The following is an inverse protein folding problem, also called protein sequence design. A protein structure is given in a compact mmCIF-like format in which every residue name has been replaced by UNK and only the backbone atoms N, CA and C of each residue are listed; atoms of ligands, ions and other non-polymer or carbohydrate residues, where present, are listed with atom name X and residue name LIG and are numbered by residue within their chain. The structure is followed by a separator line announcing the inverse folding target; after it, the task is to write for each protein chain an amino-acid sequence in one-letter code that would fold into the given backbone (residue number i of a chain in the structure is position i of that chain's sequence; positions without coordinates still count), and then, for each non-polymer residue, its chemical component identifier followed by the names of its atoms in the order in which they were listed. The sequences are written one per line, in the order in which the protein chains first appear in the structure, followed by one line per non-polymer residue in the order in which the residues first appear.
data_IF_339741956460
#
_entry.id   IF_339741956460
#
_cell.length_a   1.000
_cell.length_b   1.000
_cell.length_c   1.000
_cell.angle_alpha   90.00
_cell.angle_beta   90.00
_cell.angle_gamma   90.00
#
_symmetry.space_group_name_H-M   'P 1'
#
loop_
_entity.id
_entity.type
_entity.pdbx_description
1 polymer ?
#
# COMPACT_ATOMS: atom_id res chain seq x y z
N UNK A 1 -6.73 -15.14 -3.02
CA UNK A 1 -7.59 -14.29 -1.42
C UNK A 1 -6.95 -12.88 -0.94
N UNK A 2 -7.78 -12.03 -0.85
CA UNK A 2 -7.62 -10.31 -0.89
C UNK A 2 -7.13 -10.01 -1.59
N UNK A 3 -6.56 -8.60 -1.79
CA UNK A 3 -5.77 -8.31 -3.14
C UNK A 3 -4.86 -8.61 -3.13
N UNK A 4 -3.76 -9.46 -2.39
CA UNK A 4 -2.91 -10.35 -2.79
C UNK A 4 -3.08 -11.42 -3.93
N UNK A 5 -3.90 -12.11 -4.04
CA UNK A 5 -4.73 -12.92 -4.86
C UNK A 5 -5.22 -12.16 -6.09
N UNK A 6 -5.52 -11.28 -5.95
CA UNK A 6 -6.24 -10.23 -6.93
C UNK A 6 -4.67 -9.72 -8.31
N UNK A 7 -4.29 -9.27 -7.46
CA UNK A 7 -2.59 -8.82 -7.67
C UNK A 7 -1.81 -10.04 -8.53
N UNK A 8 -1.65 -11.20 -7.94
CA UNK A 8 -1.31 -12.40 -8.47
C UNK A 8 -1.73 -12.56 -9.71
N UNK A 9 -2.84 -12.70 -9.54
CA UNK A 9 -3.96 -13.25 -11.23
C UNK A 9 -3.30 -12.28 -12.20
N UNK A 10 -3.60 -10.56 -11.76
CA UNK A 10 -3.18 -9.86 -12.82
C UNK A 10 -2.02 -9.77 -13.48
N UNK A 11 -0.61 -10.17 -12.40
CA UNK A 11 0.04 -10.57 -13.21
C UNK A 11 0.27 -11.66 -13.90
N UNK A 12 -0.43 -12.87 -13.75
CA UNK A 12 -0.15 -14.07 -14.53
C UNK A 12 -1.34 -13.23 -15.72
N UNK A 13 -2.71 -12.42 -15.93
CA UNK A 13 -3.18 -12.14 -16.52
C UNK A 13 -2.36 -11.21 -17.91
N UNK A 14 -1.73 -10.03 -17.20
CA UNK A 14 -1.52 -8.97 -17.89
C UNK A 14 -0.05 -8.50 -18.46
N UNK A 15 0.76 -9.03 -17.53
CA UNK A 15 2.39 -8.86 -17.52
C UNK A 15 2.97 -10.14 -18.03
N UNK A 16 2.27 -11.35 -18.57
CA UNK A 16 3.30 -12.62 -19.07
C UNK A 16 3.36 -12.36 -20.32
N UNK A 17 4.39 -11.40 -20.89
CA UNK A 17 4.72 -10.88 -22.09
C UNK A 17 5.88 -11.09 -22.35
N UNK A 18 6.84 -11.23 -21.31
CA UNK A 18 8.12 -11.17 -22.11
C UNK A 18 9.18 -9.90 -21.90
N UNK A 19 8.24 -8.92 -21.97
CA UNK A 19 8.75 -7.35 -21.70
C UNK A 19 8.78 -6.87 -20.05
N UNK A 20 9.63 -6.17 -19.72
CA UNK A 20 9.78 -5.64 -18.25
C UNK A 20 8.62 -4.97 -18.01
N UNK A 21 8.15 -5.57 -16.61
CA UNK A 21 7.14 -4.58 -15.68
C UNK A 21 7.78 -3.63 -15.12
N UNK A 22 7.06 -2.34 -14.69
CA UNK A 22 8.00 -1.69 -13.58
C UNK A 22 6.94 -1.03 -12.75
N UNK A 23 7.88 -0.69 -11.47
CA UNK A 23 7.06 -0.76 -9.92
C UNK A 23 8.30 -0.07 -9.14
N UNK A 24 7.78 0.97 -8.09
CA UNK A 24 8.50 1.58 -7.61
C UNK A 24 9.72 0.71 -6.89
N UNK A 25 10.94 1.05 -6.67
CA UNK A 25 11.99 0.48 -5.77
C UNK A 25 11.94 0.33 -3.95
N UNK A 26 11.12 1.26 -3.41
CA UNK A 26 11.00 1.25 -2.49
C UNK A 26 9.12 1.39 -2.46
N UNK A 27 8.62 -0.11 -2.51
CA UNK A 27 6.99 -0.60 -2.32
C UNK A 27 6.38 -1.65 -1.65
N UNK A 28 5.64 -2.26 -2.07
CA UNK A 28 5.05 -3.47 -1.56
C UNK A 28 6.23 -4.85 -1.95
N UNK A 29 6.64 -5.18 -0.98
CA UNK A 29 7.71 -6.28 -1.35
C UNK A 29 6.92 -7.68 -1.76
N UNK A 30 6.00 -7.71 -1.89
CA UNK A 30 5.19 -9.24 -3.33
C UNK A 30 5.48 -8.49 -4.52
N UNK A 31 5.36 -7.28 -4.93
CA UNK A 31 5.78 -7.39 -6.27
C UNK A 31 6.60 -8.19 -7.18
N UNK A 32 8.28 -7.99 -6.50
CA UNK A 32 9.08 -8.71 -7.17
C UNK A 32 8.84 -10.28 -6.88
N UNK A 33 8.16 -10.51 -5.62
CA UNK A 33 8.08 -12.19 -5.29
C UNK A 33 7.18 -12.81 -6.66
N UNK A 34 5.91 -11.81 -7.15
CA UNK A 34 5.46 -12.91 -8.18
C UNK A 34 6.02 -12.59 -9.31
N UNK A 35 6.75 -11.19 -9.60
CA UNK A 35 7.64 -11.37 -10.82
C UNK A 35 8.78 -12.25 -11.10
N UNK A 36 9.53 -13.06 -9.88
CA UNK A 36 10.11 -13.86 -9.32
C UNK A 36 9.57 -15.75 -10.01
N UNK A 37 7.78 -15.37 -9.34
CA UNK A 37 7.15 -16.87 -9.21
C UNK A 37 6.70 -16.88 -10.93
N UNK A 38 6.58 -15.80 -11.36
CA UNK A 38 5.63 -16.11 -12.64
C UNK A 38 6.99 -16.15 -14.16
N UNK A 39 8.16 -15.66 -13.35
CA UNK A 39 9.69 -15.18 -14.59
C UNK A 39 8.65 -14.11 -15.30
N UNK A 40 8.56 -13.25 -14.62
CA UNK A 40 7.81 -11.95 -15.50
C UNK A 40 9.29 -10.88 -15.21
N UNK A 41 10.11 -10.77 -16.11
CA UNK A 41 10.81 -9.38 -15.95
C UNK A 41 10.68 -8.23 -15.52
N UNK A 42 11.74 -7.42 -14.46
CA UNK A 42 10.88 -6.42 -14.11
C UNK A 42 12.26 -5.72 -13.62
N UNK A 43 11.60 -4.05 -13.89
CA UNK A 43 12.89 -2.97 -13.00
C UNK A 43 12.18 -2.07 -12.59
N UNK A 44 12.85 -1.51 -11.22
CA UNK A 44 12.48 -0.67 -10.61
C UNK A 44 12.57 0.32 -10.77
N UNK A 45 11.70 1.51 -10.52
CA UNK A 45 11.65 2.98 -10.70
C UNK A 45 12.14 3.50 -9.19
N UNK A 46 13.35 4.26 -9.38
CA UNK A 46 13.82 5.01 -8.26
C UNK A 46 12.29 5.93 -7.86
N UNK A 47 12.17 6.08 -6.31
CA UNK A 47 11.42 6.77 -5.90
C UNK A 47 12.16 8.24 -5.35
N UNK A 48 12.20 9.26 -5.68
CA UNK A 48 12.67 10.89 -5.09
C UNK A 48 13.27 10.65 -4.04
N UNK A 49 13.87 11.77 -3.73
CA UNK A 49 14.70 11.89 -1.91
C UNK A 49 13.25 11.94 -1.10
N UNK A 50 12.18 12.29 -1.26
CA UNK A 50 11.02 12.49 -0.55
C UNK A 50 9.88 11.82 -0.62
N UNK A 51 10.30 10.36 -1.53
CA UNK A 51 9.64 9.30 -1.76
C UNK A 51 8.39 9.08 -2.95
N UNK A 52 8.85 10.19 -3.53
CA UNK A 52 7.74 10.45 -4.33
C UNK A 52 8.05 9.57 -6.18
N UNK A 53 6.99 9.39 -6.70
CA UNK A 53 7.06 8.80 -8.44
C UNK A 53 7.41 10.10 -9.06
N UNK A 54 8.34 9.57 -9.88
CA UNK A 54 8.80 10.37 -11.02
C UNK A 54 7.97 9.92 -11.86
N UNK A 55 6.70 10.49 -12.41
CA UNK A 55 6.42 9.94 -14.17
C UNK A 55 7.09 9.75 -15.38
N UNK A 56 7.90 10.40 -15.20
CA UNK A 56 8.86 10.74 -16.56
C UNK A 56 9.44 8.96 -16.48
N UNK A 57 10.09 8.16 -15.80
CA UNK A 57 10.65 6.92 -15.36
C UNK A 57 10.16 5.94 -15.64
N UNK A 58 8.40 6.37 -16.03
CA UNK A 58 7.61 5.08 -16.37
C UNK A 58 7.36 4.88 -17.65
N UNK A 59 7.57 6.05 -18.40
CA UNK A 59 7.73 6.24 -19.75
C UNK A 59 8.43 5.45 -20.82
N UNK A 60 9.88 4.75 -20.22
CA UNK A 60 10.19 3.56 -21.03
C UNK A 60 9.23 2.56 -21.34
N UNK A 61 9.87 1.93 -22.57
CA UNK A 61 9.46 0.39 -23.10
C UNK A 61 8.81 -0.41 -21.95
N UNK A 62 7.73 -0.61 -21.65
CA UNK A 62 7.61 -1.92 -20.67
C UNK A 62 6.16 -2.63 -20.88
N UNK A 63 6.27 -4.04 -20.28
CA UNK A 63 5.14 -4.45 -19.93
C UNK A 63 4.27 -4.76 -19.01
N UNK A 64 4.11 -3.28 -18.58
CA UNK A 64 3.18 -3.05 -17.79
C UNK A 64 3.77 -2.24 -16.43
N UNK A 65 2.59 -1.53 -15.76
CA UNK A 65 2.89 -1.16 -14.54
C UNK A 65 2.61 -1.07 -13.18
N UNK A 66 3.04 -1.06 -12.19
CA UNK A 66 2.25 -1.48 -10.96
C UNK A 66 3.00 -0.64 -9.52
N UNK A 67 1.60 0.04 -9.41
CA UNK A 67 2.30 1.14 -7.54
C UNK A 67 1.29 1.44 -6.70
N UNK A 68 1.63 1.20 -5.74
CA UNK A 68 0.46 1.71 -4.41
C UNK A 68 0.08 2.93 -4.50
N UNK A 69 -1.45 2.94 -4.61
CA UNK A 69 -1.28 5.12 -3.84
C UNK A 69 -2.67 4.70 -2.96
N UNK A 70 -2.67 4.92 -1.55
CA UNK A 70 -0.91 5.34 -0.99
C UNK A 70 0.15 4.27 -0.89
N UNK A 71 1.45 4.77 -1.17
CA UNK A 71 2.50 3.71 -1.02
C UNK A 71 2.66 3.30 0.31
N UNK A 72 2.88 1.95 0.43
CA UNK A 72 3.86 1.16 1.14
C UNK A 72 5.31 0.65 1.02
N UNK A 73 6.12 0.88 1.84
CA UNK A 73 5.75 1.82 3.57
C UNK A 73 5.79 2.97 3.71
N UNK A 74 6.29 3.77 2.80
CA UNK A 74 6.19 5.12 2.97
C UNK A 74 4.78 6.26 3.08
N UNK A 75 4.21 5.69 3.07
CA UNK A 75 3.07 6.46 3.47
C UNK A 75 2.45 7.55 2.17
N UNK A 76 3.14 7.87 1.68
CA UNK A 76 3.36 8.52 0.11
C UNK A 76 1.99 8.46 -0.44
N UNK A 77 1.04 9.51 -0.30
CA UNK A 77 0.02 9.58 -1.89
C UNK A 77 0.77 10.30 -2.98
N UNK A 78 0.39 10.42 -3.88
CA UNK A 78 0.32 10.58 -4.81
C UNK A 78 -0.60 11.34 -5.50
N UNK A 79 -0.95 12.32 -6.05
CA UNK A 79 -1.87 13.26 -6.32
C UNK A 79 -2.28 12.67 -8.03
N UNK A 80 -3.54 12.33 -8.10
CA UNK A 80 -3.89 11.65 -9.61
C UNK A 80 -3.73 12.55 -11.05
N UNK A 81 -3.43 13.25 -10.98
CA UNK A 81 -2.70 13.96 -12.04
C UNK A 81 -1.53 13.48 -12.26
N UNK A 82 -0.72 12.91 -11.86
CA UNK A 82 0.75 12.21 -11.58
C UNK A 82 -0.02 10.45 -12.59
N UNK A 83 -0.93 10.06 -11.61
CA UNK A 83 -1.34 8.51 -11.99
C UNK A 83 -2.06 8.59 -13.55
N UNK A 84 -2.72 10.12 -13.74
CA UNK A 84 -3.04 10.36 -15.17
C UNK A 84 -1.94 10.45 -16.12
N UNK A 85 -0.83 11.09 -15.80
CA UNK A 85 0.11 11.13 -16.24
C UNK A 85 1.36 9.60 -16.74
N UNK A 86 0.87 8.92 -15.81
CA UNK A 86 1.11 7.41 -15.79
C UNK A 86 0.24 6.75 -17.19
N UNK A 87 -0.99 7.09 -16.95
CA UNK A 87 -1.59 6.32 -17.82
C UNK A 87 -1.49 6.40 -19.52
N UNK A 88 -1.62 7.99 -19.68
CA UNK A 88 -1.59 8.85 -20.78
C UNK A 88 -0.21 8.08 -21.73
N UNK A 89 0.56 8.32 -20.69
CA UNK A 89 2.29 8.11 -21.41
C UNK A 89 2.45 6.30 -21.51
N UNK A 90 1.23 5.54 -21.29
CA UNK A 90 1.03 4.14 -21.51
C UNK A 90 0.15 3.72 -21.57
N UNK A 91 -0.57 4.23 -23.27
CA UNK A 91 -1.97 3.66 -23.38
C UNK A 91 -2.05 1.80 -23.77
N UNK A 92 -0.79 1.31 -23.90
CA UNK A 92 -0.99 0.00 -24.75
C UNK A 92 -0.76 -1.15 -24.16
N UNK A 93 -0.22 -1.04 -22.39
CA UNK A 93 -0.37 -2.19 -21.42
C UNK A 93 -1.06 -1.75 -19.83
N UNK A 94 -1.50 -2.45 -19.20
CA UNK A 94 -2.20 -2.19 -18.01
C UNK A 94 -1.20 -1.36 -16.76
N UNK A 95 -1.77 -0.72 -16.19
CA UNK A 95 -1.44 -0.06 -15.38
C UNK A 95 -2.11 -0.08 -13.80
N UNK A 96 -1.79 -0.70 -12.94
CA UNK A 96 -2.53 -0.86 -12.04
C UNK A 96 -2.17 -0.61 -10.79
N UNK A 97 -3.24 0.48 -10.19
CA UNK A 97 -2.61 1.03 -8.85
C UNK A 97 -3.40 0.53 -7.81
N UNK A 98 -2.15 -0.21 -7.17
CA UNK A 98 -2.97 -0.76 -5.78
C UNK A 98 -3.23 0.11 -4.51
N UNK A 99 -4.83 0.54 -4.40
CA UNK A 99 -5.50 1.46 -3.20
C UNK A 99 -5.40 0.86 -2.21
N UNK A 100 -4.83 -0.49 -1.47
CA UNK A 100 -5.17 -0.94 -0.05
C UNK A 100 -5.03 -0.30 0.93
N UNK A 101 -4.75 1.30 0.98
CA UNK A 101 -4.99 1.96 1.70
C UNK A 101 -5.38 3.93 1.51
N UNK A 102 -6.45 3.73 0.31
CA UNK A 102 -6.49 4.84 -0.15
C UNK A 102 -7.63 5.48 0.96
N UNK A 103 -8.38 4.65 1.72
CA UNK A 103 -9.63 4.93 2.24
C UNK A 103 -8.87 5.95 3.76
N UNK A 104 -7.60 6.09 4.23
CA UNK A 104 -7.35 7.09 5.28
C UNK A 104 -6.93 8.32 4.71
N UNK A 105 -7.62 8.50 3.54
CA UNK A 105 -7.28 10.31 3.29
C UNK A 105 -6.44 10.22 1.68
N UNK A 106 -6.30 9.22 1.67
CA UNK A 106 -6.28 9.15 -0.38
C UNK A 106 -7.72 9.50 -1.25
N UNK A 107 -7.12 9.60 -2.89
CA UNK A 107 -8.41 10.21 -3.42
C UNK A 107 -7.99 8.88 -4.17
N UNK A 108 -9.29 7.98 -4.75
CA UNK A 108 -8.94 7.08 -5.71
C UNK A 108 -8.98 7.27 -6.90
N UNK A 109 -8.02 7.21 -7.67
CA UNK A 109 -8.29 6.25 -9.51
C UNK A 109 -9.59 5.79 -9.63
N UNK A 110 -10.02 5.45 -9.24
CA UNK A 110 -11.40 5.57 -9.99
C UNK A 110 -12.17 6.22 -10.82
N UNK A 111 -12.09 7.61 -10.29
CA UNK A 111 -12.47 8.85 -10.88
C UNK A 111 -11.88 8.86 -12.37
N UNK A 112 -11.04 7.82 -12.70
CA UNK A 112 -9.82 7.85 -13.79
C UNK A 112 -10.56 6.70 -15.13
N UNK A 113 -11.44 5.81 -14.02
CA UNK A 113 -11.36 4.51 -15.14
C UNK A 113 -12.46 4.66 -16.14
N UNK A 114 -13.20 5.71 -16.39
CA UNK A 114 -14.30 6.19 -17.75
C UNK A 114 -13.42 6.45 -18.77
N UNK A 115 -12.15 7.18 -18.41
CA UNK A 115 -11.52 7.73 -19.65
C UNK A 115 -10.00 6.75 -19.80
N UNK A 116 -9.58 6.17 -19.35
CA UNK A 116 -8.38 4.79 -19.05
C UNK A 116 -9.02 3.99 -19.15
N UNK A 117 -9.23 2.82 -20.44
CA UNK A 117 -8.95 1.51 -20.53
C UNK A 117 -8.34 0.74 -19.89
N UNK A 118 -7.01 0.78 -19.63
CA UNK A 118 -5.41 0.78 -19.28
C UNK A 118 -5.87 0.76 -17.92
N UNK A 119 -6.74 1.05 -17.00
CA UNK A 119 -6.13 1.33 -15.65
C UNK A 119 -7.17 0.00 -14.92
N UNK A 120 -6.26 -0.13 -13.83
CA UNK A 120 -7.12 -1.68 -13.18
C UNK A 120 -6.71 -0.92 -12.07
N UNK A 121 -8.03 -0.66 -10.59
CA UNK A 121 -7.72 -0.22 -9.23
C UNK A 121 -7.97 -1.60 -8.89
N UNK A 122 -6.85 -1.65 -7.48
CA UNK A 122 -7.12 -2.94 -6.78
C UNK A 122 -7.45 -2.54 -5.37
N UNK A 123 -7.85 -3.11 -4.30
CA UNK A 123 -8.90 -2.16 -3.49
C UNK A 123 -9.15 -3.72 -2.75
N UNK A 124 -8.65 -3.64 -0.65
CA UNK A 124 -9.10 -4.80 0.04
C UNK A 124 -9.51 -4.45 1.30
N UNK A 125 -10.61 -5.64 1.82
CA UNK A 125 -10.99 -5.36 3.29
C UNK A 125 -10.09 -4.86 4.43
N UNK A 126 -8.95 -5.42 3.83
CA UNK A 126 -8.25 -6.13 4.74
C UNK A 126 -7.39 -5.00 5.71
N UNK A 127 -7.47 -3.81 5.46
CA UNK A 127 -7.15 -2.33 5.97
C UNK A 127 -8.00 -1.51 6.56
N UNK A 128 -9.04 -0.71 5.86
CA UNK A 128 -10.01 0.38 5.96
C UNK A 128 -11.02 -0.65 6.86
N UNK A 129 -11.65 -1.77 6.56
CA UNK A 129 -12.65 -2.86 6.36
C UNK A 129 -12.24 -3.56 7.90
N UNK A 130 -11.29 -3.32 8.64
CA UNK A 130 -10.54 -4.33 9.34
C UNK A 130 -10.59 -5.91 9.30
N UNK A 131 -10.95 -6.27 8.19
CA UNK A 131 -11.22 -7.81 7.98
C UNK A 131 -10.45 -8.32 7.15
N UNK A 132 -8.79 -8.17 7.66
CA UNK A 132 -7.77 -8.66 7.27
C UNK A 132 -8.18 -10.61 7.18
N UNK A 133 -8.20 -11.22 8.19
CA UNK A 133 -8.57 -12.28 8.40
C UNK A 133 -9.64 -13.17 7.18
N UNK A 134 -10.76 -12.14 7.05
CA UNK A 134 -12.17 -12.78 5.73
C UNK A 134 -11.30 -13.14 4.44
N UNK A 135 -10.03 -12.44 4.35
CA UNK A 135 -8.70 -13.11 2.92
C UNK A 135 -10.43 -12.23 1.51
N UNK A 136 -10.64 -10.86 1.51
CA UNK A 136 -11.95 -10.02 0.40
C UNK A 136 -10.57 -8.65 0.08
N UNK A 137 -11.01 -9.37 -0.74
CA UNK A 137 -10.18 -8.01 -1.90
C UNK A 137 -10.73 -8.03 -3.88
N UNK A 138 -10.32 -7.22 -3.85
CA UNK A 138 -11.24 -6.90 -5.59
C UNK A 138 -10.79 -6.40 -6.45
N UNK A 139 -11.03 -5.98 -7.74
CA UNK A 139 -10.59 -4.97 -8.47
C UNK A 139 -11.40 -4.36 -9.39
N UNK A 140 -11.16 -2.96 -9.88
CA UNK A 140 -12.36 -2.59 -10.66
C UNK A 140 -10.97 -2.23 -12.29
N UNK A 141 -12.03 -2.51 -13.63
CA UNK A 141 -11.62 -1.88 -14.55
C UNK A 141 -11.89 -2.18 -15.87
N UNK A 142 -11.91 -1.86 -16.93
CA UNK A 142 -12.50 -2.15 -18.06
C UNK A 142 -13.02 -3.32 -18.13
N UNK A 143 -14.61 -4.15 -18.50
CA UNK A 143 -15.08 -5.04 -18.97
C UNK A 143 -14.59 -6.40 -19.54
N UNK A 144 -13.11 -5.41 -20.62
CA UNK A 144 -13.30 -6.19 -21.31
C UNK A 144 -11.59 -6.83 -20.29
N UNK A 145 -10.87 -5.86 -19.53
CA UNK A 145 -9.86 -6.80 -18.33
C UNK A 145 -10.43 -7.31 -17.42
N UNK A 146 -11.64 -7.08 -16.93
CA UNK A 146 -12.54 -8.17 -15.71
C UNK A 146 -12.75 -9.26 -16.46
N UNK A 147 -13.23 -9.42 -17.97
CA UNK A 147 -13.14 -11.05 -18.68
C UNK A 147 -11.71 -11.80 -18.38
N UNK A 148 -11.10 -11.23 -18.92
CA UNK A 148 -9.38 -11.77 -18.96
C UNK A 148 -8.94 -12.16 -17.67
N UNK A 149 -9.18 -11.69 -16.36
CA UNK A 149 -9.01 -11.91 -15.21
C UNK A 149 -9.99 -12.85 -14.40
N UNK A 150 -10.71 -12.80 -14.86
CA UNK A 150 -12.10 -14.35 -14.41
C UNK A 150 -11.91 -15.43 -15.67
N UNK A 151 -11.25 -15.57 -16.84
CA UNK A 151 -10.81 -16.27 -17.49
C UNK A 151 -9.30 -17.01 -16.41
N UNK A 152 -8.62 -16.18 -16.23
CA UNK A 152 -7.42 -17.01 -15.34
C UNK A 152 -8.14 -17.12 -14.18
N UNK A 153 -8.58 -16.45 -13.47
CA UNK A 153 -9.40 -16.78 -11.95
C UNK A 153 -9.91 -17.89 -12.33
N UNK A 154 -10.96 -18.08 -13.05
CA UNK A 154 -11.68 -19.53 -13.06
C UNK A 154 -10.66 -20.64 -13.60
N UNK A 155 -9.45 -20.45 -14.18
CA UNK A 155 -8.04 -21.58 -14.51
C UNK A 155 -7.52 -21.78 -13.33
N UNK A 156 -7.51 -20.94 -12.52
CA UNK A 156 -6.19 -21.14 -11.39
C UNK A 156 -7.06 -21.60 -10.35
N UNK A 157 -8.30 -21.08 -9.63
CA UNK A 157 -9.04 -20.92 -8.86
C UNK A 157 -10.58 -20.75 -8.54
N UNK A 158 -11.39 -21.31 -8.96
CA UNK A 158 -13.00 -20.98 -9.27
C UNK A 158 -13.45 -20.16 -7.49
N UNK A 159 -13.01 -21.11 -7.01
CA UNK A 159 -14.10 -20.95 -5.37
C UNK A 159 -12.73 -19.92 -4.43
N UNK A 160 -12.62 -18.51 -4.64
CA UNK A 160 -11.19 -17.87 -4.33
C UNK A 160 -12.06 -17.87 -2.58
N UNK A 161 -13.46 -17.37 -2.33
CA UNK A 161 -14.11 -17.00 -1.48
C UNK A 161 -15.01 -18.04 -0.41
N UNK A 162 -14.81 -17.87 0.69
CA UNK A 162 -16.06 -19.09 1.62
C UNK A 162 -17.02 -18.04 1.45
N UNK A 163 -18.22 -18.59 1.92
CA UNK A 163 -19.84 -18.23 2.34
C UNK A 163 -19.28 -16.96 3.41
N UNK A 164 -18.63 -17.81 4.82
CA UNK A 164 -19.06 -16.28 5.51
C UNK A 164 -18.49 -14.96 5.33
N UNK A 165 -17.10 -15.03 4.85
CA UNK A 165 -16.72 -13.87 4.09
C UNK A 165 -17.37 -13.02 3.32
N UNK A 166 -18.32 -13.72 2.07
CA UNK A 166 -19.41 -13.15 1.42
C UNK A 166 -20.06 -12.81 1.62
N UNK A 167 -20.77 -13.32 2.79
CA UNK A 167 -21.78 -12.74 3.85
C UNK A 167 -21.49 -11.25 4.81
N UNK A 168 -20.32 -11.62 5.19
CA UNK A 168 -19.57 -10.42 6.46
C UNK A 168 -19.58 -9.73 5.30
N UNK A 169 -18.63 -9.59 4.47
CA UNK A 169 -18.11 -8.40 2.91
C UNK A 169 -19.58 -7.69 2.43
N UNK A 170 -20.36 -8.40 2.23
CA UNK A 170 -22.12 -7.41 2.24
C UNK A 170 -22.61 -6.55 3.11
N UNK A 171 -22.24 -7.24 4.25
CA UNK A 171 -22.60 -6.00 5.74
C UNK A 171 -21.65 -5.19 6.26
N UNK A 172 -20.50 -5.39 6.01
CA UNK A 172 -19.47 -4.38 5.76
C UNK A 172 -19.80 -3.14 5.10
N UNK A 173 -19.66 -3.39 3.81
CA UNK A 173 -20.34 -2.62 2.58
C UNK A 173 -21.67 -1.81 2.95
N UNK A 174 -22.60 -2.65 3.55
CA UNK A 174 -23.36 -1.97 4.38
C UNK A 174 -23.51 -0.76 5.30
N UNK A 175 -22.34 -1.26 6.39
CA UNK A 175 -22.24 -0.62 7.34
C UNK A 175 -21.08 0.85 7.13
N UNK A 176 -21.84 1.69 6.74
CA UNK A 176 -20.95 2.74 6.07
C UNK A 176 -20.56 3.98 7.20
N UNK A 177 -21.86 3.53 8.21
CA UNK A 177 -21.42 4.54 9.33
C UNK A 177 -20.15 4.08 9.93
N UNK A 178 -20.03 2.94 10.36
CA UNK A 178 -18.68 2.17 11.23
C UNK A 178 -17.55 2.52 10.76
N UNK A 179 -17.70 2.10 9.20
CA UNK A 179 -16.65 2.66 8.32
C UNK A 179 -16.50 3.79 8.35
N UNK A 180 -16.70 4.66 8.61
CA UNK A 180 -16.26 6.41 8.30
C UNK A 180 -15.90 6.95 9.41
N UNK A 181 -16.77 6.51 10.83
CA UNK A 181 -16.40 6.12 12.19
C UNK A 181 -14.68 5.96 11.99
N UNK A 182 -14.56 4.58 12.01
CA UNK A 182 -13.39 4.04 11.93
C UNK A 182 -12.21 4.41 11.53
N UNK A 183 -12.28 4.93 10.82
CA UNK A 183 -10.99 5.77 9.59
C UNK A 183 -10.70 6.68 9.97
N UNK A 184 -12.03 7.85 9.93
CA UNK A 184 -11.84 8.87 11.03
C UNK A 184 -10.79 8.97 12.42
N UNK A 185 -10.99 8.05 13.18
CA UNK A 185 -10.47 8.40 14.44
C UNK A 185 -8.95 7.47 13.88
N UNK A 186 -8.83 6.37 13.30
CA UNK A 186 -7.42 5.97 12.84
C UNK A 186 -6.66 7.48 12.18
N UNK A 187 -7.53 7.98 11.66
CA UNK A 187 -6.77 9.44 10.82
C UNK A 187 -6.45 10.18 11.67
N UNK A 188 -7.36 10.69 13.11
CA UNK A 188 -7.00 11.69 13.93
C UNK A 188 -5.86 10.95 14.73
N UNK A 189 -5.98 10.20 15.16
CA UNK A 189 -4.93 9.62 15.88
C UNK A 189 -3.39 9.71 14.81
N UNK A 190 -3.15 9.00 14.02
CA UNK A 190 -2.18 9.32 13.32
C UNK A 190 -1.87 10.81 12.77
N UNK A 191 -2.68 11.95 12.84
CA UNK A 191 -2.43 12.99 12.96
C UNK A 191 -1.78 13.67 14.49
N UNK A 192 -2.25 13.63 15.34
CA UNK A 192 -1.37 13.72 16.65
C UNK A 192 -0.06 12.98 16.73
N UNK A 193 -0.12 11.54 16.21
CA UNK A 193 1.32 10.57 16.95
C UNK A 193 2.64 11.65 15.94
N UNK A 194 2.05 11.58 14.58
CA UNK A 194 2.62 12.41 13.55
C UNK A 194 3.45 13.86 14.38
N UNK A 195 2.57 14.96 15.44
CA UNK A 195 3.14 15.94 16.21
C UNK A 195 4.07 15.42 17.27
N UNK A 196 3.45 14.20 17.88
CA UNK A 196 4.15 13.86 19.26
C UNK A 196 5.75 13.56 18.53
N UNK A 197 5.56 12.36 17.64
CA UNK A 197 7.36 12.23 16.84
C UNK A 197 7.66 13.15 16.69
N UNK A 198 7.25 14.27 16.03
CA UNK A 198 8.04 15.55 15.50
C UNK A 198 9.06 15.57 16.74
N UNK A 199 8.43 16.27 17.67
CA UNK A 199 8.73 16.87 19.43
C UNK A 199 9.65 15.76 19.31
N UNK A 200 9.60 14.41 19.34
CA UNK A 200 10.88 13.53 19.90
C UNK A 200 11.82 13.51 18.68
N UNK A 201 11.74 14.26 17.44
CA UNK A 201 13.36 14.67 16.74
C UNK A 201 12.79 13.14 15.69
N UNK A 202 11.37 12.90 15.27
CA UNK A 202 11.24 11.97 13.82
C UNK A 202 11.03 13.10 13.18
N UNK A 203 11.33 12.72 11.73
CA UNK A 203 11.11 13.02 10.44
C UNK A 203 10.69 11.66 9.72
N UNK A 204 9.56 12.41 8.86
CA UNK A 204 8.42 11.24 8.27
C UNK A 204 8.05 12.19 6.96
N UNK A 205 7.41 11.32 5.91
CA UNK A 205 6.79 11.95 4.77
C UNK A 205 5.18 12.18 5.52
N UNK A 206 4.41 13.17 4.93
CA UNK A 206 3.29 13.04 4.93
C UNK A 206 2.16 11.76 4.07
N UNK A 207 2.18 10.81 5.44
CA UNK A 207 1.43 9.72 5.46
C UNK A 207 -0.17 9.97 4.99
N UNK A 208 -0.40 9.23 4.28
CA UNK A 208 -1.73 8.68 3.64
C UNK A 208 -2.33 7.48 4.19
N UNK A 209 -1.92 6.61 4.79
CA UNK A 209 -2.15 5.31 5.33
C UNK A 209 -2.51 5.19 6.82
N UNK A 210 -2.49 3.68 6.92
CA UNK A 210 -2.82 3.60 8.67
C UNK A 210 -1.26 3.65 9.27
N UNK A 211 -0.40 3.74 8.74
CA UNK A 211 0.61 3.73 9.52
C UNK A 211 2.07 5.27 9.02
N UNK A 212 2.67 5.38 9.82
CA UNK A 212 3.92 6.59 9.95
C UNK A 212 4.92 5.55 9.04
N UNK A 213 5.93 6.05 8.20
CA UNK A 213 7.47 6.02 8.13
C UNK A 213 7.92 6.87 8.67
N UNK A 214 8.87 6.89 9.95
CA UNK A 214 9.17 7.44 10.42
C UNK A 214 11.09 7.07 10.59
N UNK A 215 11.81 8.20 10.84
CA UNK A 215 13.55 8.28 10.84
C UNK A 215 13.75 9.46 12.09
N UNK A 216 14.62 8.67 12.61
CA UNK A 216 14.78 9.49 14.05
C UNK A 216 16.40 10.82 13.99
N UNK A 217 16.04 11.69 13.78
CA UNK A 217 17.83 12.54 13.76
C UNK A 217 18.63 11.84 14.14
N UNK A 218 19.10 11.50 15.12
CA UNK A 218 20.01 10.71 15.77
C UNK A 218 19.95 9.29 16.25
N UNK A 219 19.41 8.36 16.58
CA UNK A 219 19.03 7.46 17.57
C UNK A 219 18.61 6.05 15.47
N UNK A 220 19.83 5.49 14.91
CA UNK A 220 19.43 4.10 14.56
C UNK A 220 18.17 3.76 14.52
N UNK A 221 17.42 3.76 13.45
CA UNK A 221 16.13 3.29 13.33
C UNK A 221 16.13 1.24 14.21
N UNK A 222 17.34 0.61 13.57
CA UNK A 222 17.49 -0.97 14.39
C UNK A 222 17.40 -0.70 15.57
N UNK A 223 18.11 0.53 16.50
CA UNK A 223 18.58 0.10 18.28
C UNK A 223 16.66 0.80 18.46
N UNK A 224 16.03 1.47 18.28
CA UNK A 224 14.76 2.31 18.23
C UNK A 224 14.03 0.81 18.58
N UNK A 225 14.20 -0.07 17.05
CA UNK A 225 13.14 -1.23 16.81
C UNK A 225 13.13 -2.24 18.08
N UNK A 226 14.61 -2.59 18.09
CA UNK A 226 15.08 -3.62 19.43
C UNK A 226 14.14 -3.41 20.67
N UNK A 227 14.82 -1.69 20.94
CA UNK A 227 14.11 -1.52 22.53
C UNK A 227 12.80 -1.30 22.79
N UNK A 228 11.90 -1.06 21.43
CA UNK A 228 10.39 -0.85 21.15
C UNK A 228 10.16 -2.66 21.56
N UNK A 229 10.57 -3.33 20.60
CA UNK A 229 10.40 -4.84 21.01
C UNK A 229 10.38 -5.81 22.57
N UNK A 230 11.53 -4.96 23.19
CA UNK A 230 11.85 -5.93 24.46
C UNK A 230 11.09 -5.26 25.51
N UNK A 231 10.15 -3.98 24.92
CA UNK A 231 9.03 -3.70 26.04
C UNK A 231 7.50 -4.23 25.55
N UNK A 232 7.68 -5.30 24.62
CA UNK A 232 6.38 -6.20 23.66
C UNK A 232 5.50 -4.44 22.88
N UNK A 233 6.70 -3.66 22.24
CA UNK A 233 6.06 -2.38 21.85
C UNK A 233 6.45 -3.14 19.78
N UNK A 234 5.49 -3.46 18.84
CA UNK A 234 6.20 -4.41 17.88
C UNK A 234 6.03 -3.46 16.50
N UNK A 235 6.90 -2.92 15.86
CA UNK A 235 7.11 -2.40 14.96
C UNK A 235 7.50 -2.82 14.12
N UNK A 236 7.76 -2.04 12.25
CA UNK A 236 8.39 -2.74 11.72
C UNK A 236 9.45 -2.48 11.09
N UNK A 237 10.80 -2.70 10.99
CA UNK A 237 11.69 -2.62 10.57
C UNK A 237 12.39 -3.53 9.27
N UNK A 238 12.97 -2.95 8.14
CA UNK A 238 13.94 -3.50 7.24
C UNK A 238 15.04 -3.55 7.19
N UNK A 239 15.81 -4.30 7.01
CA UNK A 239 17.19 -4.57 6.82
C UNK A 239 17.75 -4.22 5.11
N UNK A 240 17.18 -3.37 4.30
CA UNK A 240 17.55 -3.20 3.07
C UNK A 240 17.62 -1.34 3.22
N UNK A 241 18.47 -1.84 1.70
CA UNK A 241 19.07 -0.14 1.22
C UNK A 241 18.12 0.92 1.31
N UNK A 242 18.47 1.85 1.40
CA UNK A 242 17.15 3.51 1.38
C UNK A 242 16.43 3.47 2.71
N UNK A 243 16.03 1.84 3.31
CA UNK A 243 14.72 1.77 4.42
C UNK A 243 15.16 1.43 5.71
N UNK A 244 16.55 1.25 5.71
CA UNK A 244 16.87 0.23 7.05
C UNK A 244 17.40 1.37 8.01
N UNK A 245 16.95 2.70 8.21
CA UNK A 245 17.17 3.98 8.87
C UNK A 245 15.19 4.67 8.93
N UNK A 246 14.15 3.62 8.97
CA UNK A 246 13.37 3.83 9.54
C UNK A 246 12.47 2.59 9.76
N UNK A 247 11.15 3.36 10.40
CA UNK A 247 10.15 2.66 11.17
C UNK A 247 9.06 2.66 10.66
N UNK A 248 8.06 1.73 10.24
CA UNK A 248 6.82 1.77 9.88
C UNK A 248 5.81 1.25 11.13
N UNK A 249 5.65 2.65 11.96
CA UNK A 249 4.67 2.75 12.77
C UNK A 249 3.34 2.56 12.65
N UNK A 250 2.24 1.29 12.86
CA UNK A 250 0.91 1.25 12.75
C UNK A 250 -0.03 2.17 13.76
N UNK A 251 -0.46 2.60 13.27
CA UNK A 251 -1.58 3.49 14.34
C UNK A 251 -2.93 2.61 14.76
N UNK A 252 -2.61 2.48 15.77
CA UNK A 252 -2.73 1.46 17.11
C UNK A 252 -4.19 2.52 17.80
N UNK A 253 -4.95 2.09 19.15
CA UNK A 253 -5.99 2.86 19.48
C UNK A 253 -5.11 3.90 20.26
N UNK A 254 -5.87 4.76 20.79
CA UNK A 254 -5.13 5.91 21.50
C UNK A 254 -4.36 5.78 22.71
N UNK A 255 -4.69 4.75 23.53
CA UNK A 255 -4.14 3.88 24.80
C UNK A 255 -2.65 3.23 24.06
N UNK A 256 -2.74 2.16 22.28
CA UNK A 256 -1.58 1.91 22.42
C UNK A 256 -0.65 2.88 22.01
N UNK A 257 -1.13 3.67 21.64
CA UNK A 257 -0.17 4.82 21.02
C UNK A 257 0.79 5.86 21.93
N UNK A 258 0.02 6.05 22.94
CA UNK A 258 0.30 6.88 24.28
C UNK A 258 1.18 5.61 24.98
N UNK A 259 1.20 4.51 25.40
CA UNK A 259 2.08 3.45 26.08
C UNK A 259 3.65 3.64 25.23
N UNK A 260 3.74 3.63 23.79
CA UNK A 260 4.57 3.72 22.58
C UNK A 260 5.49 5.41 22.82
N UNK A 261 4.33 6.10 22.49
CA UNK A 261 4.98 7.42 22.99
C UNK A 261 5.64 8.03 24.33
N UNK A 262 5.00 7.39 25.32
CA UNK A 262 5.64 7.49 27.08
C UNK A 262 6.79 6.43 26.98
N UNK A 263 7.18 5.54 26.19
CA UNK A 263 7.91 4.64 26.53
C UNK A 263 9.75 5.81 25.22
N UNK A 264 9.42 5.87 24.24
CA UNK A 264 9.98 6.85 23.09
C UNK A 264 10.41 7.91 23.85
N UNK A 265 9.50 8.44 24.54
CA UNK A 265 10.14 9.98 25.42
C UNK A 265 11.16 9.50 26.64
N UNK A 266 10.96 8.40 27.37
CA UNK A 266 11.87 8.05 28.36
C UNK A 266 13.22 7.82 27.52
N UNK A 267 12.76 6.83 26.73
CA UNK A 267 14.13 6.15 25.97
C UNK A 267 15.10 7.12 25.17
N UNK A 268 14.25 8.28 24.70
CA UNK A 268 15.18 9.22 23.85
C UNK A 268 15.49 10.60 24.52
N UNK A 269 15.41 10.37 25.81
CA UNK A 269 15.95 11.78 26.76
C UNK A 269 17.17 12.23 27.00
N UNK A 270 18.10 10.83 26.89
CA UNK A 270 19.26 11.56 26.60
C UNK A 270 20.26 11.48 25.50
N UNK A 271 19.40 11.02 24.35
CA UNK A 271 20.42 10.32 22.96
C UNK A 271 19.86 11.27 22.22
#
# INVERSE_FOLDING_TARGET
MGSDDVISMAFLTFFYGGEPILFPDVTYSFYDVWADLYRIPYKTCALDENWRIDPADYRQPNGGIIFPNPNAPTGVFEPLEKVEEILKANPDVVVIVDEAYVDFGGESALSLLDRYENLLVVQTFSKSRSMAGLRIGFCIGSEKMIAYLNDVKYSVNSYTMNYPALQLGVEAVKDEAYFKATTAKIIATRERVKKELAELGFTFPDSKTNFIFASHKSVPAKEIFLALREHNIFVRYWEKPRINNSLRITIGTDEQMDVMIAFLKEYLKDR
#
